data_IF_740727417304
#
_entry.id   IF_740727417304
#
_cell.length_a   1.000
_cell.length_b   1.000
_cell.length_c   1.000
_cell.angle_alpha   90.00
_cell.angle_beta   90.00
_cell.angle_gamma   90.00
#
_symmetry.space_group_name_H-M   'P 1'
#
loop_
_entity.id
_entity.type
_entity.pdbx_description
1 polymer ?
#
# COMPACT_ATOMS: atom_id res chain seq x y z
N UNK A 1 -13.75 60.02 -48.68
CA UNK A 1 -14.40 59.21 -47.38
C UNK A 1 -15.18 57.59 -47.19
N UNK A 2 -15.15 57.01 -48.62
CA UNK A 2 -15.27 55.27 -48.20
C UNK A 2 -14.32 53.99 -47.86
N UNK A 3 -12.98 54.72 -47.36
CA UNK A 3 -12.09 53.66 -46.66
C UNK A 3 -12.15 53.37 -45.41
N UNK A 4 -13.06 54.53 -44.41
CA UNK A 4 -12.56 54.66 -43.11
C UNK A 4 -14.29 53.09 -42.39
N UNK A 5 -14.99 52.18 -43.54
CA UNK A 5 -15.74 51.61 -43.02
C UNK A 5 -15.11 50.01 -42.77
N UNK A 6 -14.14 49.99 -43.72
CA UNK A 6 -13.49 48.67 -43.45
C UNK A 6 -12.65 48.50 -42.69
N UNK A 7 -11.56 49.82 -42.07
CA UNK A 7 -10.56 50.05 -41.31
C UNK A 7 -11.49 50.03 -39.84
N UNK A 8 -12.51 50.45 -39.80
CA UNK A 8 -13.25 50.16 -38.43
C UNK A 8 -13.85 49.25 -38.31
N UNK A 9 -14.38 48.26 -39.16
CA UNK A 9 -14.66 46.47 -39.07
C UNK A 9 -13.23 45.96 -38.32
N UNK A 10 -12.19 46.26 -39.45
CA UNK A 10 -11.44 45.27 -38.76
C UNK A 10 -10.33 45.39 -37.19
N UNK A 11 -10.68 47.19 -36.98
CA UNK A 11 -10.31 47.15 -36.01
C UNK A 11 -11.00 46.81 -35.03
N UNK A 12 -12.25 46.66 -34.61
CA UNK A 12 -13.14 46.08 -34.30
C UNK A 12 -12.91 44.44 -34.02
N UNK A 13 -12.63 43.96 -34.83
CA UNK A 13 -12.43 42.59 -34.96
C UNK A 13 -11.18 42.37 -34.48
N UNK A 14 -10.21 42.80 -33.76
CA UNK A 14 -8.81 42.43 -33.18
C UNK A 14 -9.30 43.21 -31.79
N UNK A 15 -9.91 43.96 -32.03
CA UNK A 15 -10.56 44.22 -30.38
C UNK A 15 -11.26 42.93 -29.85
N UNK A 16 -12.08 42.59 -30.64
CA UNK A 16 -12.45 41.42 -30.14
C UNK A 16 -12.03 39.83 -29.96
N UNK A 17 -11.01 39.68 -30.70
CA UNK A 17 -10.35 38.55 -30.65
C UNK A 17 -8.89 38.69 -29.45
N UNK A 18 -8.49 39.88 -29.25
CA UNK A 18 -7.53 40.29 -27.79
C UNK A 18 -8.67 39.99 -26.61
N UNK A 19 -9.99 40.15 -26.48
CA UNK A 19 -10.62 40.16 -25.29
C UNK A 19 -11.02 38.89 -24.93
N UNK A 20 -10.70 37.60 -26.61
CA UNK A 20 -11.12 36.44 -26.54
C UNK A 20 -10.18 35.65 -26.24
N UNK A 21 -8.83 35.77 -25.57
CA UNK A 21 -8.22 35.72 -24.57
C UNK A 21 -8.80 35.51 -23.26
N UNK A 22 -9.76 34.75 -23.23
CA UNK A 22 -10.73 34.46 -22.16
C UNK A 22 -10.05 33.93 -20.88
N UNK A 23 -10.72 34.89 -19.75
CA UNK A 23 -10.04 34.65 -18.78
C UNK A 23 -10.53 33.38 -18.07
N UNK A 24 -10.00 31.78 -18.69
CA UNK A 24 -9.74 30.65 -18.24
C UNK A 24 -9.38 30.85 -16.96
N UNK A 25 -9.66 31.23 -16.30
CA UNK A 25 -9.31 30.71 -14.65
C UNK A 25 -8.80 29.53 -14.34
N UNK A 26 -7.31 29.06 -15.34
CA UNK A 26 -7.19 27.91 -15.68
C UNK A 26 -6.45 26.78 -13.57
N UNK A 27 -7.78 26.11 -13.58
CA UNK A 27 -8.15 25.84 -12.08
C UNK A 27 -6.67 25.01 -12.12
N UNK A 28 -5.61 25.17 -11.69
CA UNK A 28 -4.75 24.67 -11.22
C UNK A 28 -5.27 23.29 -10.03
N UNK A 29 -5.35 22.25 -10.30
CA UNK A 29 -5.19 21.18 -9.52
C UNK A 29 -3.97 20.62 -8.99
N UNK A 30 -3.86 19.90 -7.77
CA UNK A 30 -2.82 19.83 -6.80
C UNK A 30 -2.02 18.16 -8.25
N UNK A 31 -0.85 17.59 -7.53
CA UNK A 31 -0.16 16.72 -8.27
C UNK A 31 -1.27 15.64 -8.35
N UNK A 32 -1.34 14.76 -9.61
CA UNK A 32 -1.60 13.17 -9.52
C UNK A 32 -3.35 13.90 -9.77
N UNK A 33 -4.10 15.03 -9.44
CA UNK A 33 -5.55 15.54 -10.09
C UNK A 33 -5.77 16.06 -11.12
N UNK A 34 -6.81 15.76 -11.66
CA UNK A 34 -7.44 16.59 -13.37
C UNK A 34 -8.82 17.49 -12.77
N UNK A 35 -9.01 18.30 -13.55
CA UNK A 35 -10.00 18.88 -13.02
C UNK A 35 -11.64 18.45 -13.86
N UNK A 36 -12.44 17.73 -13.04
CA UNK A 36 -13.60 17.61 -13.89
C UNK A 36 -14.72 17.77 -13.80
N UNK A 37 -15.64 18.37 -14.71
CA UNK A 37 -16.99 18.98 -14.79
C UNK A 37 -17.78 18.21 -14.01
N UNK A 38 -17.38 16.86 -13.41
CA UNK A 38 -18.35 16.32 -12.64
C UNK A 38 -17.75 15.69 -11.30
N UNK A 39 -18.21 15.63 -10.39
CA UNK A 39 -17.40 15.10 -8.81
C UNK A 39 -18.39 14.18 -8.98
N UNK A 40 -17.25 12.71 -8.40
CA UNK A 40 -17.66 11.83 -7.49
C UNK A 40 -18.39 11.87 -6.61
N UNK A 41 -19.46 11.34 -6.55
CA UNK A 41 -20.03 11.85 -4.59
C UNK A 41 -19.34 10.85 -3.43
N UNK A 42 -18.43 10.05 -3.68
CA UNK A 42 -17.79 9.16 -3.34
C UNK A 42 -16.53 9.50 -3.55
N UNK A 43 -15.23 9.90 -3.61
CA UNK A 43 -14.05 9.97 -4.39
C UNK A 43 -13.35 8.85 -3.62
N UNK A 44 -12.17 7.88 -4.23
CA UNK A 44 -11.72 7.01 -4.31
C UNK A 44 -10.73 7.21 -3.26
N UNK A 45 -10.43 5.90 -1.89
CA UNK A 45 -9.31 6.70 -1.35
C UNK A 45 -8.94 5.23 -0.96
N UNK A 46 -7.53 5.02 -0.45
CA UNK A 46 -7.26 3.85 -0.17
C UNK A 46 -7.93 2.70 0.66
N UNK A 47 -9.10 3.13 1.63
CA UNK A 47 -9.96 2.03 1.87
C UNK A 47 -10.59 1.89 0.65
N UNK A 48 -11.57 2.44 0.31
CA UNK A 48 -12.20 1.69 -1.27
C UNK A 48 -11.64 2.77 -2.25
N UNK A 49 -10.75 2.22 -2.93
CA UNK A 49 -9.83 2.35 -4.04
C UNK A 49 -11.08 2.43 -5.58
N UNK A 50 -12.08 1.89 -5.20
CA UNK A 50 -13.49 1.59 -6.72
C UNK A 50 -14.25 1.98 -5.98
N UNK A 51 -14.87 2.91 -5.31
CA UNK A 51 -16.19 2.83 -5.08
C UNK A 51 -17.48 3.22 -6.05
N UNK A 52 -18.31 2.49 -5.76
CA UNK A 52 -19.55 2.48 -6.73
C UNK A 52 -20.12 3.43 -6.61
N UNK A 53 -20.24 5.53 -6.19
CA UNK A 53 -21.43 6.19 -6.30
C UNK A 53 -21.38 7.04 -7.46
N UNK A 54 -23.04 7.80 -7.23
CA UNK A 54 -23.52 8.67 -8.18
C UNK A 54 -22.15 9.98 -8.06
N UNK A 55 -22.13 10.18 -9.36
CA UNK A 55 -21.44 11.55 -10.16
C UNK A 55 -22.39 12.59 -9.85
N UNK A 56 -21.78 13.99 -9.88
CA UNK A 56 -22.60 15.45 -9.40
C UNK A 56 -22.13 16.25 -10.36
N UNK A 57 -22.97 16.71 -11.20
CA UNK A 57 -22.49 17.45 -12.40
C UNK A 57 -22.82 18.68 -12.32
N UNK A 58 -23.33 19.29 -11.11
CA UNK A 58 -23.64 20.20 -10.47
C UNK A 58 -22.22 21.03 -9.95
N UNK A 59 -21.22 20.63 -9.59
CA UNK A 59 -20.13 20.61 -9.23
C UNK A 59 -18.82 20.10 -9.25
N UNK A 60 -18.08 21.14 -10.53
CA UNK A 60 -16.90 20.91 -10.97
C UNK A 60 -15.65 20.68 -10.19
N UNK A 61 -14.69 20.09 -10.06
CA UNK A 61 -13.84 19.98 -9.03
C UNK A 61 -12.56 19.30 -9.37
N UNK A 62 -11.74 19.55 -9.17
CA UNK A 62 -10.59 18.61 -8.84
C UNK A 62 -10.38 16.87 -8.31
N UNK A 63 -10.12 15.63 -9.22
CA UNK A 63 -10.45 14.49 -8.68
C UNK A 63 -8.98 14.15 -9.36
N UNK A 64 -8.81 12.87 -8.21
CA UNK A 64 -7.61 11.83 -8.55
C UNK A 64 -7.57 11.48 -10.15
N UNK A 65 -6.33 11.70 -11.06
CA UNK A 65 -5.96 10.96 -11.88
C UNK A 65 -6.55 9.26 -12.10
N UNK A 66 -6.95 8.53 -12.82
CA UNK A 66 -7.32 7.14 -12.90
C UNK A 66 -6.08 6.25 -12.30
N UNK A 67 -6.67 5.53 -11.78
CA UNK A 67 -5.11 4.31 -10.79
C UNK A 67 -4.82 5.17 -9.87
N UNK A 68 -5.29 6.28 -9.21
CA UNK A 68 -4.57 7.10 -7.84
C UNK A 68 -5.89 7.34 -7.24
N UNK A 69 -5.95 7.52 -6.10
CA UNK A 69 -6.62 7.53 -5.03
C UNK A 69 -6.48 8.55 -3.97
N UNK A 70 -7.23 9.05 -2.61
CA UNK A 70 -6.91 9.91 -1.56
C UNK A 70 -6.21 9.49 -0.73
N UNK A 71 -4.64 9.83 -0.40
CA UNK A 71 -4.64 9.78 1.11
C UNK A 71 -5.17 10.31 1.97
N UNK A 72 -4.75 9.47 3.19
CA UNK A 72 -5.12 10.29 5.30
C UNK A 72 -4.79 12.07 4.48
N UNK A 73 -3.61 12.26 3.79
CA UNK A 73 -3.40 13.35 3.81
C UNK A 73 -3.97 14.72 3.05
N UNK A 74 -5.19 13.71 2.18
CA UNK A 74 -6.04 14.09 0.88
C UNK A 74 -5.14 14.61 -0.06
N UNK A 75 -4.24 13.98 -0.42
CA UNK A 75 -3.41 14.03 -1.15
C UNK A 75 -4.05 12.49 -2.67
N UNK A 76 -3.80 12.90 -4.16
CA UNK A 76 -3.73 12.05 -5.34
C UNK A 76 -2.19 11.09 -5.11
N UNK A 77 -2.57 9.91 -4.38
CA UNK A 77 -1.49 8.88 -4.69
C UNK A 77 -2.09 7.61 -5.49
N UNK A 78 -0.83 7.38 -5.94
CA UNK A 78 -0.94 5.77 -6.70
C UNK A 78 -1.92 5.15 -5.91
N UNK A 79 -2.89 3.86 -6.50
CA UNK A 79 -3.52 3.21 -5.70
C UNK A 79 -2.39 2.10 -4.68
N UNK A 80 -1.57 1.49 -5.52
CA UNK A 80 0.06 0.66 -5.08
C UNK A 80 0.41 1.75 -4.08
N UNK A 81 0.34 2.60 -3.73
CA UNK A 81 0.89 3.27 -2.24
C UNK A 81 -0.23 3.59 -1.47
N UNK A 82 -1.06 2.79 -1.15
CA UNK A 82 -2.28 3.05 -0.24
C UNK A 82 -1.60 1.95 1.32
N UNK A 83 -0.80 1.38 0.74
CA UNK A 83 -0.29 -0.12 1.14
C UNK A 83 0.91 0.89 2.32
N UNK A 84 0.98 2.23 2.49
CA UNK A 84 1.45 2.69 3.95
C UNK A 84 0.78 2.87 4.91
N UNK A 85 -0.55 3.30 4.63
CA UNK A 85 -1.48 4.05 5.85
C UNK A 85 -2.47 3.14 6.18
N UNK A 86 -2.13 1.69 5.86
CA UNK A 86 -3.57 1.26 6.77
C UNK A 86 -2.42 0.44 7.65
N UNK A 87 -2.29 0.60 8.65
CA UNK A 87 -2.09 -0.19 9.83
C UNK A 87 -0.80 -0.84 10.00
N UNK A 88 0.66 0.70 10.23
CA UNK A 88 1.68 0.33 10.70
C UNK A 88 1.77 -0.58 11.99
N UNK A 89 0.55 -0.60 13.01
CA UNK A 89 0.16 -1.49 13.96
C UNK A 89 -0.59 -3.27 13.26
N UNK A 90 -0.29 -4.27 13.43
CA UNK A 90 -0.84 -5.20 13.33
C UNK A 90 -0.84 -6.19 14.74
N UNK A 91 -1.85 -7.17 14.35
CA UNK A 91 -2.07 -8.20 15.42
C UNK A 91 -1.63 -9.80 15.06
N UNK A 92 -2.16 -9.77 13.59
CA UNK A 92 -1.27 -11.08 13.20
C UNK A 92 -1.11 -10.24 11.37
N UNK A 93 -0.13 -11.38 10.77
CA UNK A 93 0.40 -11.32 9.61
C UNK A 93 -0.97 -10.80 8.35
N UNK A 94 -2.04 -11.29 8.97
CA UNK A 94 -3.46 -10.86 7.82
C UNK A 94 -3.76 -9.57 7.84
N UNK A 95 -3.30 -9.17 8.88
CA UNK A 95 -3.46 -7.43 8.94
C UNK A 95 -2.31 -6.87 8.06
N UNK A 96 -1.25 -7.42 7.73
CA UNK A 96 -0.67 -7.02 6.74
C UNK A 96 -0.90 -7.10 5.12
N UNK A 97 0.06 -6.31 4.43
CA UNK A 97 -0.12 -6.55 2.78
C UNK A 97 0.72 -7.97 2.66
N UNK A 98 -0.03 -9.02 1.34
CA UNK A 98 0.76 -9.61 1.01
C UNK A 98 2.14 -9.84 0.80
N UNK A 99 2.73 -10.16 1.27
CA UNK A 99 4.28 -10.14 1.78
C UNK A 99 5.22 -9.28 2.59
N UNK A 100 4.19 -9.25 3.59
CA UNK A 100 4.47 -8.30 5.17
C UNK A 100 4.34 -9.27 5.62
N UNK A 101 5.02 -9.42 7.04
CA UNK A 101 5.24 -9.84 8.25
C UNK A 101 4.73 -9.09 9.48
N UNK A 102 4.13 -9.07 10.56
CA UNK A 102 3.50 -8.49 11.34
C UNK A 102 4.71 -9.13 12.79
N UNK A 103 5.62 -7.97 12.85
CA UNK A 103 6.91 -8.26 13.96
C UNK A 103 6.41 -7.46 15.22
N UNK A 104 6.60 -7.77 16.32
CA UNK A 104 6.37 -6.49 17.36
C UNK A 104 4.98 -5.85 17.59
N UNK A 105 4.12 -6.18 16.62
CA UNK A 105 3.06 -5.18 16.33
C UNK A 105 3.15 -4.13 15.39
N UNK A 106 3.75 -4.29 14.58
CA UNK A 106 3.87 -3.29 13.40
C UNK A 106 3.84 -4.47 11.89
N UNK A 107 3.85 -3.85 10.73
CA UNK A 107 3.80 -4.13 9.32
C UNK A 107 5.45 -4.29 8.96
N UNK A 108 6.09 -5.19 8.85
CA UNK A 108 7.19 -5.22 8.16
C UNK A 108 7.92 -6.04 6.78
N UNK A 109 8.83 -5.57 6.09
CA UNK A 109 9.43 -6.10 5.31
C UNK A 109 9.95 -7.50 6.07
N UNK A 110 10.44 -8.52 5.13
CA UNK A 110 11.67 -10.08 5.85
C UNK A 110 12.68 -9.31 5.68
N UNK A 111 13.26 -8.07 5.81
CA UNK A 111 14.39 -7.45 5.90
C UNK A 111 15.16 -7.65 7.31
N UNK A 112 15.71 -8.85 7.41
CA UNK A 112 16.43 -9.85 8.31
C UNK A 112 16.85 -11.21 8.15
N UNK A 113 17.80 -11.39 6.89
CA UNK A 113 18.74 -12.64 6.78
C UNK A 113 17.81 -13.95 7.50
N UNK A 114 16.82 -14.61 7.02
CA UNK A 114 16.43 -16.12 6.98
C UNK A 114 16.82 -16.07 4.99
N UNK A 115 16.89 -15.94 4.27
CA UNK A 115 16.98 -16.38 3.08
C UNK A 115 16.67 -18.24 3.48
N UNK A 116 15.50 -18.34 3.48
CA UNK A 116 15.33 -19.43 3.66
C UNK A 116 15.45 -20.22 1.67
N UNK A 117 16.60 -20.97 1.47
CA UNK A 117 17.67 -21.52 0.60
C UNK A 117 15.94 -21.45 0.38
N UNK A 118 15.25 -21.66 -0.93
CA UNK A 118 14.27 -22.57 -1.50
C UNK A 118 15.36 -23.60 -2.29
N UNK A 119 16.00 -24.80 -1.00
CA UNK A 119 16.07 -25.82 -2.24
C UNK A 119 14.46 -25.71 -3.01
N UNK A 120 14.94 -26.02 -4.15
CA UNK A 120 14.01 -26.90 -4.90
C UNK A 120 14.06 -28.34 -4.90
N UNK A 121 13.36 -28.73 -3.31
CA UNK A 121 13.71 -29.93 -3.59
C UNK A 121 12.01 -30.51 -4.33
N UNK A 122 11.97 -29.78 -5.46
CA UNK A 122 11.34 -30.25 -6.93
C UNK A 122 12.94 -31.76 -7.18
N UNK A 123 13.33 -32.58 -6.32
CA UNK A 123 13.67 -33.75 -6.04
C UNK A 123 12.67 -34.45 -4.84
N UNK A 124 11.66 -34.49 -5.62
CA UNK A 124 10.75 -35.90 -5.36
C UNK A 124 11.40 -37.02 -6.09
N UNK A 125 12.45 -37.34 -5.23
CA UNK A 125 13.24 -39.10 -5.84
C UNK A 125 13.45 -39.48 -4.04
N UNK A 126 12.21 -40.40 -3.57
CA UNK A 126 12.46 -41.77 -3.25
C UNK A 126 13.82 -41.87 -2.25
N UNK A 127 14.51 -41.96 -1.66
CA UNK A 127 15.91 -42.68 -1.21
C UNK A 127 14.79 -42.92 0.21
N UNK A 128 14.70 -44.75 0.07
CA UNK A 128 14.10 -45.28 0.83
C UNK A 128 15.85 -45.97 1.10
N UNK A 129 16.33 -45.80 1.51
CA UNK A 129 17.72 -46.25 2.71
C UNK A 129 17.51 -45.87 4.12
N UNK A 130 17.24 -47.00 5.31
CA UNK A 130 17.20 -46.42 6.02
C UNK A 130 18.45 -46.09 6.90
N UNK A 131 17.96 -44.62 8.25
CA UNK A 131 19.06 -44.64 9.03
C UNK A 131 17.49 -44.53 9.82
N UNK A 132 17.34 -46.01 10.44
CA UNK A 132 17.00 -45.87 12.18
C UNK A 132 18.43 -45.62 12.87
N UNK A 133 17.93 -44.06 13.04
CA UNK A 133 18.14 -43.13 14.33
C UNK A 133 16.53 -42.94 15.25
N UNK A 134 16.90 -44.54 15.50
CA UNK A 134 16.69 -44.69 17.06
C UNK A 134 17.27 -43.18 17.75
N UNK A 135 16.61 -43.80 19.31
CA UNK A 135 17.32 -42.92 20.43
C UNK A 135 17.45 -41.77 20.71
N UNK A 136 16.42 -41.59 21.77
CA UNK A 136 16.40 -39.92 22.69
C UNK A 136 16.03 -39.00 22.21
N UNK A 137 15.33 -38.44 21.88
CA UNK A 137 14.40 -36.54 22.23
C UNK A 137 15.59 -36.89 23.89
N UNK A 138 16.28 -36.39 23.68
CA UNK A 138 17.39 -35.59 24.19
C UNK A 138 16.39 -34.45 25.21
N UNK A 139 15.87 -34.60 26.19
CA UNK A 139 15.27 -33.43 27.06
C UNK A 139 15.94 -31.95 27.00
N UNK A 140 15.35 -31.41 26.13
CA UNK A 140 16.19 -29.93 25.74
C UNK A 140 15.98 -29.74 24.51
N UNK A 141 15.82 -30.28 23.50
CA UNK A 141 16.18 -30.21 22.13
C UNK A 141 15.18 -28.89 21.30
N UNK A 142 15.15 -28.71 20.40
CA UNK A 142 14.36 -27.86 19.68
C UNK A 142 14.88 -27.16 18.80
N UNK A 143 13.74 -26.23 17.98
CA UNK A 143 13.84 -25.45 16.79
C UNK A 143 12.88 -24.55 16.43
N UNK A 144 11.56 -24.61 17.22
CA UNK A 144 10.40 -23.75 17.47
C UNK A 144 9.98 -23.25 18.72
N UNK A 145 9.56 -22.74 19.32
CA UNK A 145 9.45 -22.42 20.58
C UNK A 145 7.67 -23.66 20.68
N UNK A 146 6.94 -23.70 20.05
CA UNK A 146 6.54 -24.77 19.64
C UNK A 146 6.57 -26.07 20.59
N UNK A 147 8.24 -26.14 20.35
CA UNK A 147 8.43 -27.55 20.47
C UNK A 147 8.69 -27.08 22.10
N UNK A 148 8.82 -26.59 23.06
CA UNK A 148 9.14 -25.97 24.58
C UNK A 148 8.11 -26.19 24.69
N UNK A 149 7.85 -26.85 26.31
CA UNK A 149 7.01 -26.47 27.65
C UNK A 149 6.16 -25.00 27.17
N UNK A 150 5.32 -25.08 28.10
CA UNK A 150 4.52 -23.68 28.40
C UNK A 150 5.35 -22.91 29.01
N UNK A 151 5.83 -21.46 29.03
CA UNK A 151 6.95 -21.00 29.62
C UNK A 151 8.30 -20.84 28.93
N UNK A 152 8.68 -22.06 28.13
CA UNK A 152 9.94 -21.90 27.68
C UNK A 152 9.76 -21.34 26.34
N UNK A 153 11.41 -21.16 25.71
CA UNK A 153 11.70 -20.86 24.48
C UNK A 153 12.61 -21.47 23.60
N UNK A 154 13.04 -21.39 22.55
CA UNK A 154 13.82 -21.96 22.08
C UNK A 154 14.85 -21.06 21.53
N UNK A 155 15.91 -21.20 22.10
CA UNK A 155 17.48 -20.38 22.14
C UNK A 155 18.37 -21.69 22.04
N UNK A 156 18.91 -20.95 20.35
CA UNK A 156 20.34 -22.23 19.87
C UNK A 156 20.31 -23.60 20.17
N UNK A 157 18.80 -24.03 20.08
CA UNK A 157 18.26 -25.57 19.89
C UNK A 157 17.84 -25.78 21.19
N UNK A 158 18.11 -24.75 22.13
CA UNK A 158 17.42 -25.50 23.67
C UNK A 158 16.41 -24.46 24.28
N UNK A 159 15.45 -25.18 25.08
CA UNK A 159 14.27 -25.07 25.52
C UNK A 159 14.78 -24.15 27.06
N UNK A 160 14.74 -22.54 27.20
CA UNK A 160 15.29 -22.01 28.34
C UNK A 160 13.87 -21.29 28.31
N UNK A 161 13.81 -20.83 29.72
CA UNK A 161 12.83 -19.81 30.21
C UNK A 161 12.69 -18.54 29.51
N UNK A 162 11.72 -18.37 29.39
CA UNK A 162 11.31 -16.97 29.27
C UNK A 162 11.77 -15.60 29.70
N UNK A 163 11.43 -15.71 30.90
CA UNK A 163 11.80 -14.76 32.28
C UNK A 163 12.38 -15.78 33.37
N UNK A 164 13.28 -14.88 34.04
CA UNK A 164 14.10 -15.30 35.44
C UNK A 164 13.14 -15.66 36.47
N UNK A 165 12.13 -15.22 36.58
CA UNK A 165 10.99 -15.62 37.64
C UNK A 165 10.32 -16.58 37.10
N UNK A 166 10.48 -17.26 35.88
CA UNK A 166 9.52 -18.56 35.64
C UNK A 166 11.00 -20.03 36.47
N UNK A 167 11.68 -19.44 36.53
CA UNK A 167 13.10 -20.46 37.49
C UNK A 167 12.71 -20.98 38.69
N UNK A 168 11.91 -20.12 39.25
CA UNK A 168 11.43 -20.28 40.96
C UNK A 168 10.05 -21.10 40.84
N UNK A 169 9.28 -21.60 40.12
CA UNK A 169 8.07 -21.67 40.87
C UNK A 169 7.82 -23.45 40.08
#
# INVERSE_FOLDING_TARGET
MMFAFPIALLSVVLVVDSQYHQTTTQVSCGINEQYSPCTQMCPPTCESPNPQCRVDCTRPSCTCLPGHVYSNSRQCIPANSCYQTQSLRCRMNNDCRPGMYCINGYCGAASGVYTRTVVSSSSLSSSSSGHRHHSHRSQGECSLDVHCDHRKICIDGICVYADRSDRYN
#
